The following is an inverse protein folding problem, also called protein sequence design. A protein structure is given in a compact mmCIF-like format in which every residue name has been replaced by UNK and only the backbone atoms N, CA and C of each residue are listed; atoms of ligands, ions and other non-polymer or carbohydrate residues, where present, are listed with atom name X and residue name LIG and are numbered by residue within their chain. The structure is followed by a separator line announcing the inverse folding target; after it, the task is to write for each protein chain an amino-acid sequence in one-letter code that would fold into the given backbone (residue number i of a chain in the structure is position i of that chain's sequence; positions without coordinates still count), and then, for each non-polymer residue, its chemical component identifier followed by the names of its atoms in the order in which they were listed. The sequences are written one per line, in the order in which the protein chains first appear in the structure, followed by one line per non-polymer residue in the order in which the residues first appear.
data_IF_863536887686
#
_entry.id   IF_863536887686
#
_cell.length_a   1.000
_cell.length_b   1.000
_cell.length_c   1.000
_cell.angle_alpha   90.00
_cell.angle_beta   90.00
_cell.angle_gamma   90.00
#
_symmetry.space_group_name_H-M   'P 1'
#
loop_
_entity.id
_entity.type
_entity.pdbx_description
1 polymer ?
#
# COMPACT_ATOMS: atom_id res chain seq x y z
N UNK A 1 -1.25 -1.58 -13.69
CA UNK A 1 -0.11 -1.72 -12.76
C UNK A 1 1.01 -1.96 -13.46
N UNK A 2 1.68 -2.56 -14.30
CA UNK A 2 2.82 -3.31 -15.10
C UNK A 2 2.81 -2.25 -16.24
N UNK A 3 2.44 -2.14 -16.89
CA UNK A 3 2.24 -0.89 -18.01
C UNK A 3 2.67 0.44 -17.47
N UNK A 4 2.17 0.80 -16.38
CA UNK A 4 2.65 1.86 -15.58
C UNK A 4 3.65 2.17 -15.19
N UNK A 5 4.59 0.85 -14.22
CA UNK A 5 6.22 0.73 -14.26
C UNK A 5 7.05 0.40 -15.25
N UNK A 6 6.37 0.07 -16.37
CA UNK A 6 7.27 -0.38 -17.38
C UNK A 6 7.91 1.21 -18.15
N UNK A 7 7.11 2.37 -18.01
CA UNK A 7 7.57 3.65 -18.06
C UNK A 7 7.94 4.10 -17.18
N UNK A 8 8.68 3.89 -16.03
CA UNK A 8 9.16 4.58 -15.15
C UNK A 8 11.12 4.31 -15.58
N UNK A 9 11.49 5.84 -15.90
CA UNK A 9 13.41 5.16 -15.95
C UNK A 9 13.86 5.51 -14.69
N UNK A 10 14.53 4.39 -14.70
CA UNK A 10 15.85 3.96 -14.00
C UNK A 10 16.31 5.19 -12.63
N UNK A 11 16.52 4.56 -11.93
CA UNK A 11 17.37 5.61 -10.60
C UNK A 11 15.99 6.57 -10.47
N UNK A 12 14.68 6.94 -10.50
CA UNK A 12 13.37 7.47 -10.22
C UNK A 12 13.29 6.70 -8.71
N UNK A 13 13.52 7.49 -7.49
CA UNK A 13 11.91 7.01 -6.83
C UNK A 13 10.74 7.10 -6.93
N UNK A 14 10.31 5.72 -6.92
CA UNK A 14 8.75 5.49 -7.24
C UNK A 14 7.98 5.52 -5.99
N UNK A 15 6.78 6.83 -5.64
CA UNK A 15 5.98 6.86 -5.00
C UNK A 15 4.76 6.40 -5.65
N UNK A 16 4.16 4.96 -4.92
CA UNK A 16 2.94 4.28 -5.98
C UNK A 16 1.31 4.70 -4.74
N UNK A 17 0.52 5.01 -5.49
CA UNK A 17 -0.95 4.98 -5.05
C UNK A 17 -1.31 3.91 -5.66
N UNK A 18 -1.80 3.40 -4.43
CA UNK A 18 -2.53 1.56 -4.71
C UNK A 18 -3.75 1.99 -3.97
N UNK A 19 -5.00 1.50 -4.36
CA UNK A 19 -6.15 1.22 -3.94
C UNK A 19 -6.36 -0.09 -3.03
N UNK A 20 -6.06 -0.99 -3.37
CA UNK A 20 -5.84 -2.58 -3.05
C UNK A 20 -4.74 -2.93 -2.14
N UNK A 21 -4.41 -2.82 -1.10
CA UNK A 21 -2.72 -3.10 -0.59
C UNK A 21 -2.55 -4.45 -0.48
N UNK A 22 -3.33 -5.51 -1.18
CA UNK A 22 -3.00 -6.91 -1.00
C UNK A 22 -2.16 -7.36 -2.05
N UNK A 23 -2.02 -6.43 -3.21
CA UNK A 23 -0.94 -6.69 -4.49
C UNK A 23 0.44 -6.43 -3.86
N UNK A 24 0.49 -5.42 -2.73
CA UNK A 24 2.06 -5.35 -2.29
C UNK A 24 2.84 -6.50 -2.30
N UNK A 25 2.37 -7.12 -1.98
CA UNK A 25 3.12 -8.23 -1.20
C UNK A 25 4.21 -8.69 -2.41
N UNK A 26 3.62 -9.02 -3.57
CA UNK A 26 4.17 -9.25 -5.26
C UNK A 26 4.89 -8.11 -5.93
N UNK A 27 5.15 -7.05 -5.47
CA UNK A 27 5.41 -5.70 -5.84
C UNK A 27 6.87 -5.28 -4.86
N UNK A 28 7.43 -6.57 -4.12
CA UNK A 28 8.83 -6.37 -3.66
C UNK A 28 9.40 -6.80 -4.83
N UNK A 29 11.14 -6.47 -4.18
CA UNK A 29 12.37 -6.72 -5.51
C UNK A 29 12.26 -7.83 -5.54
N UNK A 30 12.19 -9.11 -4.66
CA UNK A 30 12.16 -10.82 -4.92
C UNK A 30 10.92 -10.78 -6.10
N UNK A 31 10.29 -10.25 -6.17
CA UNK A 31 8.96 -10.86 -6.54
C UNK A 31 8.16 -10.26 -8.08
N UNK A 32 8.78 -9.02 -7.70
CA UNK A 32 7.83 -7.44 -8.63
C UNK A 32 8.04 -8.48 -10.35
N UNK A 33 9.30 -8.95 -10.60
CA UNK A 33 9.34 -9.16 -12.36
C UNK A 33 9.14 -10.37 -12.61
N UNK A 34 8.78 -11.69 -11.36
CA UNK A 34 8.27 -12.90 -11.43
C UNK A 34 6.89 -12.85 -11.73
N UNK A 35 6.35 -11.74 -11.07
CA UNK A 35 4.65 -12.04 -11.24
C UNK A 35 4.14 -10.76 -12.44
N UNK A 36 4.86 -9.54 -12.71
CA UNK A 36 4.34 -8.91 -13.89
C UNK A 36 5.55 -8.67 -14.60
N UNK A 37 6.86 -8.41 -14.49
CA UNK A 37 8.14 -8.92 -15.22
C UNK A 37 7.42 -9.53 -16.92
N UNK A 38 8.35 -9.37 -18.33
CA UNK A 38 8.39 -9.83 -19.08
C UNK A 38 9.69 -10.14 -19.85
N UNK A 39 9.68 -10.87 -20.89
CA UNK A 39 10.92 -11.01 -21.24
C UNK A 39 12.23 -9.56 -21.98
N UNK A 40 10.84 -8.57 -22.48
CA UNK A 40 11.65 -7.12 -22.78
C UNK A 40 11.69 -5.93 -21.71
N UNK A 41 10.69 -6.09 -20.27
CA UNK A 41 10.83 -5.58 -19.66
C UNK A 41 11.33 -6.17 -17.99
N UNK A 42 11.98 -5.43 -17.67
CA UNK A 42 12.41 -5.44 -16.15
C UNK A 42 11.76 -4.83 -15.20
N UNK A 43 11.10 -4.76 -14.44
CA UNK A 43 10.17 -3.33 -13.18
C UNK A 43 11.20 -3.31 -12.42
N UNK A 44 10.83 -1.73 -11.57
CA UNK A 44 11.57 -1.51 -10.51
C UNK A 44 10.59 -1.26 -9.27
N UNK A 45 10.71 -2.25 -7.95
CA UNK A 45 9.74 -2.42 -7.27
C UNK A 45 9.40 -0.94 -6.78
N UNK A 46 8.31 -0.26 -6.03
CA UNK A 46 7.97 0.97 -5.42
C UNK A 46 8.72 1.04 -4.40
N UNK A 47 9.56 2.23 -4.15
CA UNK A 47 9.99 2.08 -2.41
C UNK A 47 9.07 2.69 -1.32
N UNK A 48 7.89 3.37 -1.61
CA UNK A 48 6.74 3.73 -1.10
C UNK A 48 5.46 3.88 -1.79
N UNK A 49 5.06 2.81 -1.25
CA UNK A 49 3.24 2.83 -1.70
C UNK A 49 2.11 3.19 -0.29
N UNK A 50 1.66 3.83 -0.97
CA UNK A 50 0.36 4.28 -0.35
C UNK A 50 -0.93 3.48 -0.40
N UNK A 51 -1.86 3.01 0.21
CA UNK A 51 -3.19 2.40 -0.11
C UNK A 51 -4.16 2.59 0.73
N UNK A 52 -5.13 2.37 0.54
CA UNK A 52 -6.28 2.18 1.46
C UNK A 52 -7.72 0.91 1.40
N UNK A 53 -8.56 1.15 0.77
CA UNK A 53 -9.59 0.37 1.10
C UNK A 53 -10.33 -0.32 2.04
N UNK A 54 -9.67 -0.81 2.91
CA UNK A 54 -9.71 -1.37 4.39
C UNK A 54 -10.65 -0.46 5.29
N UNK A 55 -10.67 0.68 4.91
CA UNK A 55 -10.92 1.22 6.13
C UNK A 55 -10.45 1.19 7.45
N UNK A 56 -10.02 0.15 7.88
CA UNK A 56 -9.15 0.08 9.24
C UNK A 56 -10.57 -0.74 9.85
N UNK A 57 -11.84 -1.21 8.49
CA UNK A 57 -12.16 -2.10 9.56
C UNK A 57 -13.90 -1.18 9.65
N UNK A 58 -13.75 0.44 9.96
CA UNK A 58 -14.54 0.92 10.29
C UNK A 58 -14.73 0.75 11.95
N UNK A 59 -14.93 -0.34 12.24
CA UNK A 59 -15.78 -0.66 13.67
C UNK A 59 -14.51 -1.95 14.23
N UNK A 60 -13.78 -1.14 15.55
CA UNK A 60 -12.83 -2.13 16.16
C UNK A 60 -13.64 -2.28 18.14
N UNK A 61 -13.71 -3.22 18.46
CA UNK A 61 -14.47 -3.73 19.44
C UNK A 61 -13.33 -5.15 19.78
N UNK A 62 -12.93 -4.44 21.09
CA UNK A 62 -12.18 -4.80 22.30
C UNK A 62 -10.49 -5.23 21.53
N UNK A 63 -9.90 -4.20 20.63
CA UNK A 63 -9.14 -4.77 20.07
C UNK A 63 -9.20 -5.62 18.59
N UNK A 64 -10.43 -5.91 18.07
CA UNK A 64 -11.10 -6.75 16.82
C UNK A 64 -11.25 -5.97 15.84
N UNK A 65 -10.94 -5.67 14.87
CA UNK A 65 -11.32 -5.40 13.47
C UNK A 65 -12.06 -6.66 12.42
N UNK A 66 -12.95 -6.81 11.92
CA UNK A 66 -13.52 -7.32 10.77
C UNK A 66 -12.42 -7.42 9.69
N UNK A 67 -11.73 -6.67 9.53
CA UNK A 67 -10.32 -6.76 8.70
C UNK A 67 -9.04 -6.99 9.09
N UNK A 68 -8.93 -7.18 10.37
CA UNK A 68 -7.46 -7.48 11.12
C UNK A 68 -6.71 -8.75 10.53
N UNK A 69 -7.81 -9.75 10.08
CA UNK A 69 -7.59 -10.99 8.96
C UNK A 69 -6.94 -10.78 7.84
N UNK A 70 -7.53 -9.60 7.19
CA UNK A 70 -7.35 -9.29 5.67
C UNK A 70 -5.21 -8.80 5.70
N UNK A 71 -4.84 -8.73 4.88
CA UNK A 71 -3.39 -8.23 4.25
C UNK A 71 -3.01 -6.92 4.43
N UNK A 72 -2.20 -6.44 4.87
CA UNK A 72 -2.44 -5.44 5.17
C UNK A 72 -3.60 -4.47 5.51
N UNK A 73 -4.06 -4.60 6.54
CA UNK A 73 -5.21 -3.97 6.97
C UNK A 73 -5.23 -2.40 7.24
N UNK A 74 -4.29 -1.92 7.82
CA UNK A 74 -4.02 -0.91 8.47
C UNK A 74 -2.59 -0.61 8.82
N UNK A 75 -1.87 0.66 8.89
CA UNK A 75 -0.45 1.20 9.40
C UNK A 75 0.83 0.91 8.09
N UNK A 76 1.37 0.71 8.74
CA UNK A 76 3.25 1.06 8.39
C UNK A 76 3.55 -0.67 8.26
N UNK A 77 4.11 -1.07 6.98
CA UNK A 77 4.54 -2.57 6.55
C UNK A 77 5.78 -2.41 6.07
N UNK A 78 6.79 -2.68 6.21
CA UNK A 78 7.91 -2.89 5.57
C UNK A 78 8.56 -4.34 5.20
N UNK A 79 8.87 -4.14 3.64
CA UNK A 79 9.27 -5.45 3.12
C UNK A 79 10.85 -5.42 2.38
N UNK A 80 11.72 -5.54 1.86
CA UNK A 80 12.94 -5.57 0.75
C UNK A 80 13.22 -4.31 1.01
N UNK A 81 13.43 -3.19 2.10
CA UNK A 81 13.75 -2.27 1.40
C UNK A 81 12.26 -1.63 1.22
N UNK A 82 11.39 -2.10 0.69
CA UNK A 82 10.05 -0.77 0.32
C UNK A 82 9.31 -0.89 1.37
N UNK A 83 8.17 0.04 1.24
CA UNK A 83 7.55 0.58 2.59
C UNK A 83 5.78 0.55 1.94
N UNK A 84 4.78 0.16 2.54
CA UNK A 84 3.54 0.54 2.22
C UNK A 84 2.67 0.81 3.42
N UNK A 85 2.32 2.06 3.47
CA UNK A 85 1.08 2.36 4.12
C UNK A 85 -0.13 2.04 3.73
N UNK A 86 -0.90 1.61 4.77
CA UNK A 86 -2.46 1.90 4.78
C UNK A 86 -3.39 2.48 5.41
N UNK A 87 -4.22 3.58 5.08
CA UNK A 87 -4.39 4.17 5.41
C UNK A 87 -6.26 3.99 5.99
N UNK A 88 -6.77 4.56 6.98
CA UNK A 88 -8.61 4.23 7.40
C UNK A 88 -8.81 5.52 6.64
N UNK A 89 -8.54 6.32 6.20
CA UNK A 89 -8.97 7.38 5.29
C UNK A 89 -9.99 8.62 6.01
N UNK A 90 -10.48 9.10 5.28
CA UNK A 90 -11.95 10.04 5.52
C UNK A 90 -13.20 9.00 5.57
N UNK A 91 -13.66 8.38 4.44
CA UNK A 91 -14.61 8.20 3.93
C UNK A 91 -15.04 6.13 4.77
N UNK A 92 -15.66 5.70 4.17
CA UNK A 92 -16.18 4.37 5.07
C UNK A 92 -17.25 3.64 3.90
N UNK A 93 -17.58 2.62 4.50
CA UNK A 93 -18.74 1.75 3.91
C UNK A 93 -19.79 2.23 4.51
N UNK A 94 -20.02 2.26 5.91
CA UNK A 94 -20.87 2.68 6.70
C UNK A 94 -20.65 3.95 7.24
N UNK A 95 -21.91 4.80 7.85
CA UNK A 95 -21.88 6.24 8.39
C UNK A 95 -21.49 5.92 9.83
N UNK A 96 -20.92 4.85 10.31
CA UNK A 96 -20.43 4.59 11.18
C UNK A 96 -18.89 4.32 11.45
N UNK A 97 -17.87 5.03 12.52
CA UNK A 97 -17.04 4.49 12.66
C UNK A 97 -16.77 4.39 14.95
N UNK A 98 -16.23 3.05 14.59
CA UNK A 98 -16.08 2.51 16.20
C UNK A 98 -14.49 1.96 16.37
N UNK A 99 -13.84 2.87 17.18
CA UNK A 99 -12.21 2.77 17.30
C UNK A 99 -11.21 2.44 16.31
N UNK A 100 -11.89 2.77 14.78
CA UNK A 100 -10.73 3.50 13.90
C UNK A 100 -11.47 5.01 13.31
N UNK A 101 -10.46 5.23 14.02
CA UNK A 101 -10.10 6.58 13.73
C UNK A 101 -10.43 7.56 12.27
N UNK A 102 -10.90 8.32 11.72
CA UNK A 102 -10.41 8.88 10.12
C UNK A 102 -9.23 9.71 10.56
N UNK A 103 -8.79 9.62 9.16
CA UNK A 103 -6.94 9.99 8.92
C UNK A 103 -7.11 10.84 7.84
N UNK A 104 -5.79 11.75 8.00
CA UNK A 104 -5.58 12.34 7.33
C UNK A 104 -4.02 12.16 7.03
N UNK A 105 -3.05 11.68 6.09
CA UNK A 105 -1.79 11.18 6.38
C UNK A 105 -0.68 11.98 5.39
N UNK A 106 0.33 12.62 6.43
CA UNK A 106 0.73 14.09 5.84
C UNK A 106 2.10 13.42 5.30
N UNK A 107 3.07 13.17 4.42
CA UNK A 107 4.41 12.62 3.94
C UNK A 107 5.33 13.42 3.57
N UNK A 108 6.39 13.44 4.35
CA UNK A 108 7.24 14.45 3.88
C UNK A 108 8.95 13.35 3.24
N UNK A 109 8.66 13.67 2.10
CA UNK A 109 9.99 13.34 1.45
C UNK A 109 11.13 14.04 1.38
N UNK A 110 12.42 13.64 2.07
CA UNK A 110 13.40 14.29 2.11
C UNK A 110 14.62 13.72 1.31
N UNK A 111 15.46 14.47 0.72
CA UNK A 111 16.20 13.76 -0.12
C UNK A 111 17.52 14.07 0.72
N UNK A 112 18.39 12.70 0.80
CA UNK A 112 19.72 12.17 1.44
C UNK A 112 20.65 13.25 1.26
#
# INVERSE_FOLDING_TARGET
MAKSLASIKPGNFIFMLQHIPTQWKDMVPSKINEVYGSKDTVLVAPQLTFSGHTHAGQVEVLGIRPTMFASYDYGLYEREGCQLFTTAGLGGVIPIRIGATAEIVVVTLKRK
#
